data_IF_647784287879
#
_entry.id   IF_647784287879
#
_cell.length_a   1.000
_cell.length_b   1.000
_cell.length_c   1.000
_cell.angle_alpha   90.00
_cell.angle_beta   90.00
_cell.angle_gamma   90.00
#
_symmetry.space_group_name_H-M   'P 1'
#
loop_
_entity.id
_entity.type
_entity.pdbx_description
1 polymer ?
#
# COMPACT_ATOMS: atom_id res chain seq x y z
N UNK A 1 -37.53 38.60 47.66
CA UNK A 1 -37.45 37.65 46.15
C UNK A 1 -36.42 38.10 44.87
N UNK A 2 -35.25 37.29 45.53
CA UNK A 2 -33.93 37.35 44.53
C UNK A 2 -33.81 36.24 43.55
N UNK A 3 -34.08 36.30 42.55
CA UNK A 3 -33.92 35.36 41.40
C UNK A 3 -32.66 35.20 40.95
N UNK A 4 -31.95 33.95 41.62
CA UNK A 4 -30.10 33.86 40.93
C UNK A 4 -30.73 33.52 39.82
N UNK A 5 -29.65 33.81 38.72
CA UNK A 5 -29.58 33.42 37.37
C UNK A 5 -28.68 32.74 37.24
N UNK A 6 -28.38 31.42 37.21
CA UNK A 6 -27.21 30.47 37.33
C UNK A 6 -27.00 30.35 35.63
N UNK A 7 -25.94 30.68 35.20
CA UNK A 7 -25.38 30.50 33.86
C UNK A 7 -24.32 29.34 33.71
N UNK A 8 -25.22 28.63 32.77
CA UNK A 8 -24.78 27.17 32.83
C UNK A 8 -23.33 27.45 31.53
N UNK A 9 -22.66 27.36 31.45
CA UNK A 9 -21.44 27.78 30.16
C UNK A 9 -21.79 26.17 29.02
N UNK A 10 -22.48 26.48 28.04
CA UNK A 10 -22.41 25.28 26.98
C UNK A 10 -21.32 25.27 26.47
N UNK A 11 -20.51 24.00 26.83
CA UNK A 11 -19.38 23.40 26.68
C UNK A 11 -19.69 23.08 24.73
N UNK A 12 -19.23 23.64 23.77
CA UNK A 12 -19.49 22.96 22.06
C UNK A 12 -18.22 21.89 22.16
N UNK A 13 -18.71 20.77 22.26
CA UNK A 13 -17.72 19.80 21.80
C UNK A 13 -17.52 20.11 20.02
N UNK A 14 -16.42 20.58 19.68
CA UNK A 14 -16.02 20.44 18.04
C UNK A 14 -16.01 18.77 17.70
N UNK A 15 -16.60 17.70 17.66
CA UNK A 15 -16.16 16.90 16.93
C UNK A 15 -15.48 16.99 15.77
N UNK A 16 -14.60 17.43 15.48
CA UNK A 16 -13.80 16.89 14.25
C UNK A 16 -14.29 15.45 13.81
N UNK A 17 -14.62 15.47 12.21
CA UNK A 17 -15.15 14.48 11.63
C UNK A 17 -14.10 13.23 11.48
N UNK A 18 -13.87 12.22 12.33
CA UNK A 18 -12.79 11.00 11.92
C UNK A 18 -13.48 11.04 10.23
N UNK A 19 -12.78 11.53 9.41
CA UNK A 19 -13.09 11.23 7.95
C UNK A 19 -12.23 9.39 8.17
N UNK A 20 -13.50 8.84 8.03
CA UNK A 20 -12.55 7.54 7.83
C UNK A 20 -12.75 7.65 6.43
N UNK A 21 -11.63 7.72 5.82
CA UNK A 21 -10.97 7.84 4.40
C UNK A 21 -11.16 6.25 3.72
N UNK A 22 -12.02 6.26 2.76
CA UNK A 22 -11.70 5.24 2.09
C UNK A 22 -10.10 4.65 1.67
N UNK A 23 -9.58 3.80 2.16
CA UNK A 23 -8.48 3.91 1.76
C UNK A 23 -8.16 2.30 0.63
N UNK A 24 -9.03 3.08 -0.69
CA UNK A 24 -8.79 2.23 -1.77
C UNK A 24 -8.26 2.68 -3.00
N UNK A 25 -8.01 1.94 -3.86
CA UNK A 25 -7.97 2.23 -5.28
C UNK A 25 -8.73 1.75 -5.96
N UNK A 26 -9.44 2.19 -6.31
CA UNK A 26 -10.56 2.28 -7.91
C UNK A 26 -11.67 1.09 -6.86
N UNK A 27 -11.74 1.49 -5.79
CA UNK A 27 -13.02 -0.11 -4.90
C UNK A 27 -12.13 -0.48 -4.80
N UNK A 28 -10.86 -1.18 -4.86
CA UNK A 28 -10.24 -2.42 -4.24
C UNK A 28 -9.56 -1.75 -3.02
N UNK A 29 -9.91 -2.58 -2.01
CA UNK A 29 -9.44 -2.21 -0.14
C UNK A 29 -8.61 -2.93 0.62
N UNK A 30 -7.75 -2.56 1.22
CA UNK A 30 -7.23 -3.31 1.96
C UNK A 30 -7.94 -3.84 2.70
N UNK A 31 -7.50 -5.13 3.55
CA UNK A 31 -8.58 -6.34 4.02
C UNK A 31 -9.74 -6.54 3.57
N UNK A 32 -9.82 -6.38 2.21
CA UNK A 32 -10.89 -7.28 1.30
C UNK A 32 -10.09 -8.86 0.67
N UNK A 33 -11.00 -9.16 0.52
CA UNK A 33 -11.20 -10.73 -0.39
C UNK A 33 -10.62 -10.30 -1.74
N UNK A 34 -9.10 -11.33 -2.44
CA UNK A 34 -8.73 -11.80 -3.82
C UNK A 34 -10.34 -11.27 -4.52
N UNK A 35 -11.14 -12.18 -4.30
CA UNK A 35 -12.35 -12.15 -4.99
C UNK A 35 -13.25 -11.18 -5.14
N UNK A 36 -13.72 -10.36 -4.83
CA UNK A 36 -13.72 -8.67 -4.68
C UNK A 36 -12.76 -8.00 -5.26
N UNK A 37 -11.46 -8.09 -4.86
CA UNK A 37 -10.48 -7.55 -5.63
C UNK A 37 -10.18 -7.75 -7.17
N UNK A 38 -10.52 -8.56 -7.67
CA UNK A 38 -11.02 -9.00 -9.07
C UNK A 38 -12.17 -8.50 -9.59
N UNK A 39 -13.16 -8.25 -9.20
CA UNK A 39 -14.26 -8.08 -9.65
C UNK A 39 -14.23 -6.18 -10.16
N UNK A 40 -13.69 -5.80 -8.81
CA UNK A 40 -13.25 -3.94 -8.79
C UNK A 40 -12.82 -4.06 -9.80
N UNK A 41 -11.38 -4.20 -9.93
CA UNK A 41 -10.41 -4.75 -10.73
C UNK A 41 -10.89 -4.67 -12.18
N UNK A 42 -11.89 -5.46 -12.92
CA UNK A 42 -12.47 -5.47 -14.07
C UNK A 42 -13.28 -4.49 -14.70
N UNK A 43 -14.05 -4.08 -12.86
CA UNK A 43 -14.98 -2.65 -13.23
C UNK A 43 -14.46 -1.66 -13.23
N UNK A 44 -13.09 -1.15 -13.03
CA UNK A 44 -12.65 0.18 -12.97
C UNK A 44 -11.95 0.12 -14.32
N UNK A 45 -11.43 -1.19 -15.13
CA UNK A 45 -10.59 -0.75 -16.49
C UNK A 45 -11.62 -2.46 -17.20
N UNK A 46 -12.79 -2.23 -18.11
CA UNK A 46 -13.16 -3.32 -18.51
C UNK A 46 -12.01 -4.08 -19.86
N UNK A 47 -10.68 -3.48 -20.35
CA UNK A 47 -9.62 -3.79 -21.35
C UNK A 47 -8.49 -4.07 -20.34
N UNK A 48 -8.75 -4.32 -19.18
CA UNK A 48 -7.69 -5.44 -18.41
C UNK A 48 -7.86 -7.08 -18.40
N UNK A 49 -6.58 -7.28 -19.00
CA UNK A 49 -6.28 -8.80 -18.95
C UNK A 49 -5.66 -9.46 -17.22
N UNK A 50 -6.92 -10.08 -16.98
CA UNK A 50 -6.50 -10.48 -15.37
C UNK A 50 -5.06 -11.76 -15.08
N UNK A 51 -4.36 -11.51 -14.58
CA UNK A 51 -3.21 -12.69 -14.71
C UNK A 51 -2.98 -13.32 -13.19
N UNK A 52 -3.56 -14.50 -12.56
CA UNK A 52 -3.09 -14.97 -11.24
C UNK A 52 -1.99 -14.84 -10.61
N UNK A 53 -1.25 -14.41 -9.60
CA UNK A 53 0.31 -14.80 -9.04
C UNK A 53 -0.30 -15.75 -8.17
N UNK A 54 0.70 -16.99 -7.84
CA UNK A 54 0.50 -18.07 -7.49
C UNK A 54 2.01 -18.07 -6.57
N UNK A 55 2.25 -18.83 -5.50
CA UNK A 55 3.01 -19.16 -4.86
C UNK A 55 3.68 -20.48 -5.07
N UNK A 56 4.67 -21.25 -4.54
CA UNK A 56 5.28 -22.17 -5.60
C UNK A 56 4.03 -24.02 -5.10
N UNK A 57 3.79 -23.48 -3.58
CA UNK A 57 2.44 -24.81 -3.48
C UNK A 57 1.26 -24.61 -4.51
N UNK A 58 1.01 -23.33 -5.34
CA UNK A 58 -0.05 -23.27 -6.09
C UNK A 58 -0.65 -22.47 -5.68
N UNK A 59 -1.29 -22.07 -4.52
CA UNK A 59 -1.61 -21.10 -3.51
C UNK A 59 -1.62 -19.81 -3.94
N UNK A 60 -3.08 -18.77 -4.22
CA UNK A 60 -3.03 -17.81 -4.96
C UNK A 60 -2.68 -16.67 -4.38
N UNK A 61 -1.58 -15.80 -4.67
CA UNK A 61 -0.82 -14.80 -4.23
C UNK A 61 -1.55 -13.83 -4.32
N UNK A 62 -1.94 -13.42 -5.02
CA UNK A 62 -2.27 -12.32 -5.36
C UNK A 62 -3.05 -12.01 -7.01
N UNK A 63 -3.28 -10.75 -7.81
CA UNK A 63 -3.78 -10.94 -9.17
C UNK A 63 -2.87 -10.07 -9.50
N UNK A 64 -2.62 -9.80 -11.09
CA UNK A 64 -2.20 -8.98 -11.56
C UNK A 64 -3.38 -8.60 -12.84
N UNK A 65 -3.50 -7.21 -13.11
CA UNK A 65 -4.14 -6.89 -14.20
C UNK A 65 -3.26 -6.19 -15.44
N UNK A 66 -3.64 -6.41 -16.44
CA UNK A 66 -2.42 -5.38 -17.70
C UNK A 66 -3.63 -4.72 -18.69
N UNK A 67 -3.63 -3.79 -19.35
CA UNK A 67 -4.12 -3.29 -20.81
C UNK A 67 -3.20 -3.86 -21.78
N UNK A 68 -3.86 -4.71 -22.99
CA UNK A 68 -2.71 -5.32 -23.38
C UNK A 68 -1.98 -3.88 -24.91
N UNK A 69 -2.56 -2.92 -24.92
CA UNK A 69 -1.77 -1.22 -25.43
C UNK A 69 -0.38 -1.75 -25.06
N UNK A 70 0.73 -0.92 -25.58
CA UNK A 70 2.08 -0.37 -25.01
C UNK A 70 2.33 0.76 -25.46
N UNK A 71 2.62 1.65 -24.26
CA UNK A 71 2.88 2.97 -24.78
C UNK A 71 4.26 2.91 -24.32
N UNK A 72 5.47 4.04 -24.95
CA UNK A 72 6.71 4.40 -24.91
C UNK A 72 6.90 4.93 -23.95
N UNK A 73 8.24 4.70 -23.58
CA UNK A 73 8.64 5.85 -22.24
C UNK A 73 8.58 6.65 -22.23
N UNK A 74 8.43 7.31 -21.24
CA UNK A 74 8.39 9.10 -21.22
C UNK A 74 9.01 9.61 -20.23
N UNK A 75 10.00 8.83 -19.86
CA UNK A 75 11.15 9.63 -18.86
C UNK A 75 12.27 8.45 -18.91
N UNK A 76 13.19 9.14 -17.63
CA UNK A 76 14.31 7.94 -16.79
C UNK A 76 13.71 7.30 -16.04
N UNK A 77 12.48 7.58 -15.49
CA UNK A 77 11.16 7.17 -14.00
C UNK A 77 10.56 6.48 -14.41
N UNK A 78 10.27 5.91 -16.10
CA UNK A 78 9.49 5.26 -16.27
C UNK A 78 9.87 4.58 -18.12
N UNK A 79 9.63 3.65 -17.81
CA UNK A 79 10.36 2.68 -18.77
C UNK A 79 9.13 2.28 -20.15
N UNK A 80 8.18 2.71 -20.22
CA UNK A 80 7.04 2.43 -20.94
C UNK A 80 6.34 1.68 -20.46
N UNK A 81 5.12 0.77 -20.96
CA UNK A 81 4.69 -0.43 -20.35
C UNK A 81 2.87 -0.60 -20.99
N UNK A 82 2.13 -0.96 -20.65
CA UNK A 82 0.71 -1.12 -20.59
C UNK A 82 0.03 0.65 -20.56
N UNK A 83 -1.32 0.78 -20.92
CA UNK A 83 -1.70 2.27 -20.42
C UNK A 83 -2.10 2.00 -19.21
N UNK A 84 -2.63 1.20 -18.22
CA UNK A 84 -3.01 0.64 -17.18
C UNK A 84 -2.03 -0.80 -16.93
N UNK A 85 -1.98 -0.81 -15.04
CA UNK A 85 -1.55 -2.02 -14.87
C UNK A 85 -2.05 -2.00 -13.33
N UNK A 86 -2.90 -2.89 -12.48
CA UNK A 86 -3.00 -2.93 -11.61
C UNK A 86 -2.14 -4.46 -10.92
N UNK A 87 -2.22 -4.25 -9.61
CA UNK A 87 -1.86 -5.55 -8.79
C UNK A 87 -2.53 -5.59 -7.53
N UNK A 88 -3.13 -6.30 -7.26
CA UNK A 88 -3.52 -6.79 -5.52
C UNK A 88 -2.78 -8.21 -4.90
N UNK A 89 -2.36 -7.82 -3.96
CA UNK A 89 -1.56 -9.11 -2.93
C UNK A 89 -2.39 -9.48 -1.79
N UNK A 90 -2.62 -10.82 -1.77
CA UNK A 90 -3.27 -11.51 -0.26
C UNK A 90 -2.02 -11.84 0.76
N UNK A 91 -2.63 -12.26 1.51
CA UNK A 91 -1.85 -12.58 2.95
C UNK A 91 -2.45 -13.74 3.01
N UNK A 92 -1.35 -14.26 4.28
CA UNK A 92 -2.06 -15.60 4.46
C UNK A 92 -3.62 -15.66 5.31
N UNK A 93 -3.57 -14.93 5.88
CA UNK A 93 -5.32 -14.80 6.10
C UNK A 93 -6.40 -14.64 4.88
N UNK A 94 -6.16 -14.26 3.58
CA UNK A 94 -6.68 -14.26 2.28
C UNK A 94 -7.07 -13.22 1.79
N UNK A 95 -6.07 -11.91 3.15
CA UNK A 95 -6.96 -10.36 2.73
C UNK A 95 -5.94 -9.73 2.04
N UNK A 96 -6.08 -8.61 1.42
CA UNK A 96 -5.79 -7.68 0.11
C UNK A 96 -4.32 -7.00 1.52
N UNK A 97 -3.14 -7.03 1.90
CA UNK A 97 -2.48 -6.28 2.29
C UNK A 97 -1.49 -4.89 1.40
N UNK A 98 -1.64 -5.02 0.16
CA UNK A 98 -1.18 -4.70 -1.04
C UNK A 98 -1.84 -4.45 -2.08
N UNK A 99 -2.31 -3.06 -3.19
CA UNK A 99 -2.30 -2.87 -3.62
C UNK A 99 -1.89 -1.37 -4.48
N UNK A 100 -1.82 -1.76 -5.88
CA UNK A 100 -1.00 -0.92 -6.80
C UNK A 100 -1.70 -0.74 -7.89
N UNK A 101 -1.63 0.72 -8.46
CA UNK A 101 -1.90 1.38 -10.01
C UNK A 101 -1.42 1.95 -10.61
N UNK A 102 -0.88 1.75 -11.66
CA UNK A 102 0.47 2.43 -12.49
C UNK A 102 -0.80 2.83 -13.76
N UNK A 103 -1.02 4.11 -13.86
CA UNK A 103 -1.63 4.75 -15.22
C UNK A 103 -0.69 5.70 -15.86
N UNK A 104 -0.80 5.00 -17.42
CA UNK A 104 0.02 6.15 -18.19
C UNK A 104 -0.79 6.46 -19.43
N UNK A 105 -0.34 7.90 -19.97
CA UNK A 105 -1.51 8.57 -20.63
C UNK A 105 -0.72 8.83 -22.07
N UNK A 106 -1.63 8.85 -23.11
CA UNK A 106 -0.95 9.50 -24.58
C UNK A 106 -1.38 10.88 -24.47
N UNK A 107 -0.43 11.62 -25.03
CA UNK A 107 -0.54 12.50 -25.89
C UNK A 107 -1.68 12.94 -26.09
N UNK A 108 -2.34 13.91 -25.21
CA UNK A 108 -3.79 14.63 -25.45
C UNK A 108 -4.99 13.93 -24.39
N UNK A 109 -4.39 12.92 -23.76
CA UNK A 109 -5.32 12.21 -22.63
C UNK A 109 -4.66 12.72 -20.98
N UNK A 110 -3.90 13.01 -21.00
CA UNK A 110 -2.47 13.66 -20.03
C UNK A 110 -3.80 14.58 -19.16
N UNK A 111 -3.21 14.60 -17.75
CA UNK A 111 -3.84 15.30 -16.69
C UNK A 111 -2.99 16.31 -16.20
N UNK A 112 -3.53 17.12 -16.01
CA UNK A 112 -2.43 18.47 -15.16
C UNK A 112 -1.86 18.01 -14.02
N UNK A 113 -0.53 18.15 -13.63
CA UNK A 113 0.11 18.22 -12.23
C UNK A 113 -1.48 18.21 -11.27
N UNK A 114 -1.73 19.95 -10.81
CA UNK A 114 -2.40 20.22 -9.84
C UNK A 114 -3.91 19.71 -9.84
N UNK A 115 -4.64 18.77 -10.57
CA UNK A 115 -5.44 18.34 -10.69
C UNK A 115 -5.33 16.98 -10.29
N UNK A 116 -4.49 16.08 -10.28
CA UNK A 116 -3.88 15.00 -9.71
C UNK A 116 -3.60 15.11 -8.46
N UNK A 117 -2.96 16.72 -8.12
CA UNK A 117 -2.35 16.73 -7.01
C UNK A 117 -3.74 16.96 -5.41
N UNK A 118 -4.92 17.73 -6.43
CA UNK A 118 -6.12 18.13 -5.65
C UNK A 118 -7.25 17.01 -5.76
N UNK A 119 -7.05 16.09 -6.62
CA UNK A 119 -7.52 14.54 -6.61
C UNK A 119 -7.21 14.17 -5.33
N UNK A 120 -6.29 13.79 -5.17
CA UNK A 120 -5.55 12.49 -4.16
C UNK A 120 -5.71 13.46 -2.66
N UNK A 121 -5.68 15.16 -2.58
CA UNK A 121 -5.88 15.24 -1.31
C UNK A 121 -6.92 15.29 -1.47
N UNK A 122 -8.33 15.92 -2.09
CA UNK A 122 -9.60 15.31 -1.61
C UNK A 122 -9.55 14.15 -1.35
N UNK A 123 -9.05 12.77 -1.93
CA UNK A 123 -9.07 11.71 -1.53
C UNK A 123 -8.50 10.88 0.05
N UNK A 124 -7.20 11.06 0.54
CA UNK A 124 -6.06 10.95 1.23
C UNK A 124 -6.41 12.54 2.34
N UNK A 125 -6.73 13.44 1.97
CA UNK A 125 -6.38 14.62 2.95
C UNK A 125 -4.64 15.11 3.09
N UNK A 126 -4.94 16.06 3.19
CA UNK A 126 -2.92 16.37 3.16
C UNK A 126 -2.14 15.37 3.38
N UNK A 127 -0.92 15.36 2.37
CA UNK A 127 -0.33 14.67 2.41
C UNK A 127 1.00 14.42 4.05
N UNK A 128 1.74 13.32 4.20
CA UNK A 128 2.18 13.08 5.15
C UNK A 128 3.91 13.76 4.89
N UNK A 129 4.12 13.68 3.82
CA UNK A 129 5.11 14.53 3.29
C UNK A 129 5.11 14.58 1.22
N UNK A 130 5.41 16.00 0.58
CA UNK A 130 5.28 16.07 -0.60
C UNK A 130 6.90 16.04 -1.14
N UNK A 131 7.25 15.86 -2.47
CA UNK A 131 8.78 16.16 -2.47
C UNK A 131 8.54 15.86 -4.52
N UNK A 132 9.01 16.93 -4.63
CA UNK A 132 9.76 17.02 -5.97
C UNK A 132 11.28 17.27 -6.38
N UNK A 133 11.40 15.62 -7.22
CA UNK A 133 13.01 15.73 -7.47
C UNK A 133 12.66 14.58 -8.79
N UNK A 134 12.57 15.17 -9.76
CA UNK A 134 12.40 14.80 -11.41
C UNK A 134 10.63 13.65 -11.30
N UNK A 135 10.38 13.49 -10.01
CA UNK A 135 8.85 12.85 -10.41
C UNK A 135 8.27 13.81 -9.07
N UNK A 136 7.23 13.61 -9.22
CA UNK A 136 6.25 14.01 -8.14
C UNK A 136 5.99 13.25 -7.35
N UNK A 137 6.13 13.39 -5.99
CA UNK A 137 5.99 11.74 -5.10
C UNK A 137 5.51 12.75 -3.68
N UNK A 138 4.07 12.13 -3.24
CA UNK A 138 3.73 12.42 -2.35
C UNK A 138 3.34 11.23 -1.23
N UNK A 139 3.51 10.91 -0.20
CA UNK A 139 2.83 9.98 0.99
C UNK A 139 2.05 10.30 1.22
N UNK A 140 1.71 9.24 2.47
CA UNK A 140 0.62 9.33 3.75
C UNK A 140 1.24 8.21 4.97
N UNK A 141 1.96 8.53 5.65
CA UNK A 141 2.57 7.39 6.29
C UNK A 141 1.51 7.60 8.13
N UNK A 142 0.85 6.58 8.17
CA UNK A 142 0.06 5.93 9.62
C UNK A 142 0.98 5.33 10.45
N UNK A 143 0.67 5.86 11.54
CA UNK A 143 1.49 4.71 13.02
C UNK A 143 0.07 3.44 12.64
N UNK A 144 0.81 2.38 13.85
CA UNK A 144 0.05 1.21 13.91
C UNK A 144 -1.33 1.63 14.84
N UNK A 145 -1.53 2.93 15.17
CA UNK A 145 -2.85 3.42 15.88
C UNK A 145 -3.78 4.11 14.64
N UNK A 146 -3.60 4.27 13.33
CA UNK A 146 -4.31 4.98 12.82
C UNK A 146 -4.15 6.60 12.31
N UNK A 147 -2.60 6.53 13.46
CA UNK A 147 -2.51 8.03 13.15
C UNK A 147 -1.53 8.34 12.25
N UNK A 148 -2.07 9.60 11.94
CA UNK A 148 -1.10 9.90 10.27
C UNK A 148 0.17 10.70 10.89
N UNK A 149 0.93 10.52 10.63
CA UNK A 149 2.55 10.96 10.83
C UNK A 149 2.87 12.34 9.80
N UNK A 150 2.84 13.77 10.89
CA UNK A 150 3.52 14.99 9.90
C UNK A 150 4.82 15.35 10.46
N UNK A 151 5.34 15.24 9.23
CA UNK A 151 7.17 15.44 9.40
C UNK A 151 8.32 15.09 8.63
N UNK A 152 9.41 15.50 8.26
CA UNK A 152 10.53 14.76 8.07
C UNK A 152 10.40 13.45 7.88
N UNK A 153 10.49 13.33 6.52
CA UNK A 153 9.87 11.10 5.95
C UNK A 153 11.04 10.25 6.70
N UNK A 154 12.30 10.80 7.01
CA UNK A 154 13.41 9.89 7.37
C UNK A 154 12.87 9.59 9.02
N UNK A 155 12.42 10.38 9.18
CA UNK A 155 11.46 9.97 10.91
C UNK A 155 10.19 9.71 11.09
N UNK A 156 9.20 9.09 9.84
CA UNK A 156 8.20 8.97 10.11
C UNK A 156 8.15 7.25 10.67
N UNK A 157 7.13 6.65 11.10
CA UNK A 157 6.53 5.05 11.39
C UNK A 157 7.26 4.33 10.01
N UNK A 158 7.17 4.53 8.77
CA UNK A 158 7.35 3.85 7.35
C UNK A 158 8.49 4.04 7.37
N UNK A 159 9.35 4.58 7.53
CA UNK A 159 10.66 5.11 6.76
C UNK A 159 11.56 3.64 6.42
N UNK A 160 11.52 2.68 7.39
CA UNK A 160 12.26 1.50 7.16
C UNK A 160 11.88 0.82 5.73
N UNK A 161 10.87 0.70 5.41
CA UNK A 161 9.92 -0.38 4.08
C UNK A 161 10.88 0.00 3.52
N UNK A 162 11.48 -1.39 2.88
CA UNK A 162 12.31 -1.70 1.61
C UNK A 162 11.51 -2.01 0.38
N UNK A 163 12.17 -1.19 -0.92
CA UNK A 163 11.48 -1.98 -1.77
C UNK A 163 12.56 -2.38 -2.33
N UNK A 164 12.86 -3.33 -2.62
CA UNK A 164 14.30 -3.99 -3.44
C UNK A 164 13.80 -4.42 -4.91
N UNK A 165 14.30 -4.42 -5.93
CA UNK A 165 13.58 -3.56 -7.23
C UNK A 165 13.80 -5.28 -7.94
N UNK A 166 12.64 -6.59 -7.80
CA UNK A 166 12.27 -7.31 -8.56
C UNK A 166 10.94 -6.92 -8.54
N UNK A 167 10.70 -6.53 -10.15
CA UNK A 167 8.97 -6.31 -10.04
C UNK A 167 8.30 -7.48 -10.17
N UNK A 168 7.01 -7.10 -10.01
CA UNK A 168 5.83 -8.31 -9.78
C UNK A 168 5.89 -8.50 -11.16
N UNK A 169 6.01 -9.85 -11.61
CA UNK A 169 5.90 -10.65 -12.69
C UNK A 169 4.58 -10.06 -13.69
N UNK A 170 5.07 -9.69 -14.82
CA UNK A 170 4.21 -8.77 -15.81
C UNK A 170 3.51 -7.74 -15.23
N UNK A 171 4.41 -6.74 -14.64
CA UNK A 171 4.39 -5.47 -14.51
C UNK A 171 5.36 -4.58 -14.25
N UNK A 172 5.14 -3.37 -14.00
CA UNK A 172 6.41 -2.26 -13.66
C UNK A 172 6.27 -1.55 -11.89
N UNK A 173 5.44 -2.90 -11.48
CA UNK A 173 4.96 -2.55 -9.57
C UNK A 173 5.98 -3.51 -9.22
N UNK A 174 6.84 -2.50 -8.20
CA UNK A 174 7.60 -3.17 -7.21
C UNK A 174 6.60 -3.32 -5.83
N UNK A 175 6.92 -4.78 -4.93
CA UNK A 175 6.18 -4.84 -4.02
C UNK A 175 7.12 -4.45 -3.00
N UNK A 176 7.07 -4.22 -1.54
CA UNK A 176 7.79 -4.25 -0.51
C UNK A 176 8.14 -5.46 -0.26
N UNK A 177 9.41 -5.49 0.61
CA UNK A 177 9.79 -6.77 1.42
C UNK A 177 10.30 -6.45 2.48
N UNK A 178 9.92 -5.50 2.97
CA UNK A 178 10.43 -5.26 4.76
C UNK A 178 9.38 -4.42 5.32
N UNK A 179 9.21 -4.57 6.28
CA UNK A 179 7.68 -4.01 6.90
C UNK A 179 8.12 -3.94 8.59
N UNK A 180 7.71 -2.63 8.48
CA UNK A 180 8.77 -1.33 9.53
C UNK A 180 7.24 -1.94 10.97
N UNK A 181 7.87 -2.13 12.04
CA UNK A 181 7.47 -2.60 13.52
C UNK A 181 6.08 -1.55 13.93
N UNK A 182 6.59 -0.28 12.99
CA UNK A 182 6.04 1.10 13.98
C UNK A 182 5.08 1.37 12.72
N UNK A 183 5.22 0.60 11.16
CA UNK A 183 4.29 1.52 10.18
C UNK A 183 2.63 0.86 10.38
N UNK A 184 2.17 1.65 10.37
CA UNK A 184 0.25 1.12 10.28
C UNK A 184 0.14 1.08 8.40
N UNK A 185 -0.28 2.01 8.19
CA UNK A 185 -0.24 2.13 6.56
C UNK A 185 0.27 3.05 5.79
N UNK A 186 0.85 2.78 4.88
CA UNK A 186 1.40 3.73 3.81
C UNK A 186 0.80 3.73 2.73
N UNK A 187 0.53 5.19 2.09
CA UNK A 187 0.02 5.46 1.22
C UNK A 187 0.91 6.24 0.21
N UNK A 188 1.53 5.83 -1.41
CA UNK A 188 2.68 6.54 -2.01
C UNK A 188 1.80 6.86 -3.53
N UNK A 189 2.57 8.39 -3.53
CA UNK A 189 2.38 8.22 -4.72
C UNK A 189 3.57 8.69 -5.93
N UNK A 190 3.93 8.26 -7.08
CA UNK A 190 4.50 8.79 -7.95
C UNK A 190 3.95 9.66 -9.04
N UNK A 191 4.38 10.57 -9.50
CA UNK A 191 4.48 10.81 -10.99
C UNK A 191 5.40 11.41 -11.84
N UNK A 192 5.30 11.37 -13.16
CA UNK A 192 5.92 11.92 -14.23
C UNK A 192 5.19 12.98 -14.73
N UNK A 193 5.86 14.25 -14.42
CA UNK A 193 5.27 15.14 -15.11
C UNK A 193 6.14 15.71 -16.30
N UNK A 194 5.48 16.07 -17.66
CA UNK A 194 6.65 16.57 -19.25
C UNK A 194 6.76 18.12 -18.54
N UNK A 195 7.20 18.10 -20.00
CA UNK A 195 7.60 20.20 -19.86
C UNK A 195 6.26 20.86 -19.97
N UNK A 196 5.17 20.49 -20.49
CA UNK A 196 3.65 21.00 -20.39
C UNK A 196 3.04 21.06 -19.29
N UNK A 197 3.64 21.06 -18.01
CA UNK A 197 3.11 20.84 -16.79
C UNK A 197 1.89 19.73 -16.80
N UNK A 198 1.85 18.51 -17.64
CA UNK A 198 1.06 17.42 -17.61
C UNK A 198 1.56 16.15 -17.13
N UNK A 199 0.99 15.55 -16.51
CA UNK A 199 1.10 13.86 -16.12
C UNK A 199 1.42 13.00 -17.20
N UNK A 200 2.12 12.60 -17.13
CA UNK A 200 2.40 11.11 -18.30
C UNK A 200 2.53 9.92 -17.73
N UNK A 201 2.71 9.60 -16.46
CA UNK A 201 2.23 8.45 -15.84
C UNK A 201 2.35 8.91 -14.26
N UNK A 202 1.38 7.95 -13.28
CA UNK A 202 1.66 7.89 -11.92
C UNK A 202 1.27 6.58 -12.11
N UNK A 203 1.94 6.10 -10.48
CA UNK A 203 1.61 5.34 -9.81
C UNK A 203 1.25 5.36 -7.67
N UNK A 204 0.38 5.01 -8.20
CA UNK A 204 -0.48 4.91 -6.54
C UNK A 204 -0.16 3.49 -5.91
N UNK A 205 -0.04 3.35 -5.17
CA UNK A 205 0.48 1.88 -4.09
C UNK A 205 -0.25 2.44 -2.41
N UNK A 206 -1.18 1.43 -2.19
CA UNK A 206 -1.46 1.63 -0.49
C UNK A 206 -0.97 0.18 0.33
N UNK A 207 -0.03 0.10 1.51
CA UNK A 207 0.17 -0.77 2.37
C UNK A 207 0.16 -1.15 2.95
N UNK A 208 -0.57 -2.20 3.82
CA UNK A 208 -0.86 -2.50 5.21
C UNK A 208 0.39 -2.83 5.69
N UNK A 209 1.11 -2.71 6.12
CA UNK A 209 2.21 -2.55 6.81
C UNK A 209 2.26 -3.43 7.99
N UNK A 210 1.60 -2.97 9.08
CA UNK A 210 0.69 -3.58 10.19
C UNK A 210 0.95 -5.08 10.03
N UNK A 211 -0.74 -5.88 9.59
CA UNK A 211 -0.67 -7.19 9.19
C UNK A 211 0.63 -7.46 8.22
N UNK A 212 1.40 -6.80 7.69
CA UNK A 212 2.06 -8.27 7.41
C UNK A 212 3.56 -8.04 8.33
N UNK A 213 3.30 -7.06 9.06
CA UNK A 213 4.92 -7.49 10.19
C UNK A 213 4.12 -8.45 11.00
N UNK A 214 3.19 -8.45 11.57
CA UNK A 214 2.37 -9.05 12.28
C UNK A 214 2.51 -10.37 12.00
N UNK A 215 1.99 -10.61 10.65
CA UNK A 215 2.32 -12.62 10.07
C UNK A 215 3.58 -12.76 9.99
N UNK A 216 4.71 -11.97 9.95
CA UNK A 216 5.94 -12.15 9.28
C UNK A 216 6.36 -12.56 11.21
N UNK A 217 6.37 -11.93 11.85
CA UNK A 217 6.92 -11.76 13.28
C UNK A 217 6.26 -13.49 14.13
N UNK A 218 4.90 -13.22 13.64
CA UNK A 218 4.29 -14.56 14.25
C UNK A 218 4.79 -16.08 13.70
N UNK A 219 5.24 -15.84 12.55
CA UNK A 219 5.77 -17.25 12.09
C UNK A 219 7.12 -17.23 12.22
N UNK A 220 7.86 -16.08 12.20
CA UNK A 220 9.17 -16.37 13.12
C UNK A 220 9.24 -16.67 14.28
N UNK A 221 8.44 -16.23 15.03
CA UNK A 221 8.32 -17.10 16.39
C UNK A 221 7.85 -18.04 16.43
N UNK A 222 7.31 -18.98 15.78
CA UNK A 222 6.66 -20.39 15.72
C UNK A 222 7.70 -21.22 14.96
N UNK A 223 8.85 -20.82 13.81
CA UNK A 223 9.44 -20.99 13.98
C UNK A 223 11.31 -21.71 14.34
N UNK A 224 11.38 -20.18 14.96
CA UNK A 224 12.18 -20.43 16.21
C UNK A 224 11.78 -21.52 17.35
N UNK A 225 10.78 -21.48 17.84
CA UNK A 225 10.05 -22.33 18.93
C UNK A 225 10.34 -23.72 18.46
N UNK A 226 10.04 -24.41 16.81
CA UNK A 226 9.91 -25.41 16.08
C UNK A 226 11.43 -26.15 16.52
N UNK A 227 12.74 -25.01 16.30
CA UNK A 227 14.03 -24.92 16.06
C UNK A 227 14.32 -25.62 17.00
N UNK A 228 13.63 -24.90 18.20
CA UNK A 228 14.48 -24.95 19.84
C UNK A 228 13.88 -26.61 20.29
N UNK A 229 12.72 -26.91 20.27
CA UNK A 229 12.19 -28.10 20.32
C UNK A 229 12.73 -29.37 19.82
N UNK A 230 13.14 -28.93 18.26
CA UNK A 230 13.69 -29.90 17.23
C UNK A 230 15.00 -30.61 18.20
N UNK A 231 15.48 -29.28 18.60
CA UNK A 231 17.50 -29.74 19.00
C UNK A 231 17.33 -30.02 20.33
N UNK A 232 16.17 -30.00 21.30
CA UNK A 232 16.65 -30.08 22.11
C UNK A 232 15.32 -31.92 22.20
N UNK A 233 14.66 -32.04 21.33
CA UNK A 233 14.84 -33.71 21.09
C UNK A 233 15.83 -34.21 20.36
N UNK A 234 16.54 -33.77 19.70
CA UNK A 234 17.76 -34.32 19.16
C UNK A 234 18.93 -34.48 20.39
N UNK A 235 19.43 -33.84 21.28
CA UNK A 235 19.82 -33.53 22.17
C UNK A 235 19.24 -34.92 23.61
N UNK A 236 17.91 -34.97 23.33
CA UNK A 236 17.65 -36.31 24.33
C UNK A 236 18.13 -37.59 23.97
N UNK A 237 17.96 -37.97 22.77
CA UNK A 237 18.05 -38.89 22.08
C UNK A 237 19.47 -39.36 22.21
N UNK A 238 20.76 -38.68 22.43
CA UNK A 238 22.12 -38.70 22.47
C UNK A 238 22.65 -38.77 23.71
N UNK A 239 21.37 -38.92 24.30
CA UNK A 239 21.69 -38.99 26.35
C UNK A 239 21.45 -40.14 26.49
N UNK A 240 20.72 -41.37 25.56
CA UNK A 240 20.57 -42.73 25.91
C UNK A 240 21.49 -43.34 26.82
N UNK A 241 21.39 -43.51 27.87
CA UNK A 241 22.48 -44.69 28.51
C UNK A 241 22.72 -45.96 27.68
N UNK A 242 24.01 -46.58 27.19
CA UNK A 242 24.23 -48.18 26.79
C UNK A 242 24.03 -48.77 28.00
N UNK A 243 23.62 -49.68 28.60
CA UNK A 243 23.58 -50.48 29.40
C UNK A 243 24.19 -51.53 28.90
#
# INVERSE_FOLDING_TARGET
MQLLKIAIPVFLVVCFPHYALAVDISGVKIEDSLSSAKINITKANSKFSLSPLKFSDGKEAGVVAVTADRLPSTSLADSGGPSDEFVALQNDAEKIWFVARVQRFTQGSRIKKETLVDSLKEKFGPPSSEEQLFTFNMKWEFDRNGKQYIGHPSKGPCFSIGYSGTDIPGTSVISPRSFSPSCGTLITVSAVTQQDGMVSTFKLGILDAKSMYDQLNEKGSQAEAEKKRKLQQEQSKNMQPKI
#
